data_IF_345515365395
#
_entry.id   IF_345515365395
#
_cell.length_a   1.000
_cell.length_b   1.000
_cell.length_c   1.000
_cell.angle_alpha   90.00
_cell.angle_beta   90.00
_cell.angle_gamma   90.00
#
_symmetry.space_group_name_H-M   'P 1'
#
loop_
_entity.id
_entity.type
_entity.pdbx_description
1 polymer ?
#
# COMPACT_ATOMS: atom_id res chain seq x y z
N UNK A 1 -37.49 0.14 31.72
CA UNK A 1 -36.76 0.52 30.52
C UNK A 1 -36.03 0.41 30.36
N UNK A 2 -35.33 -1.01 29.86
CA UNK A 2 -33.72 -1.54 29.45
C UNK A 2 -33.46 -0.54 28.46
N UNK A 3 -32.03 -0.30 28.66
CA UNK A 3 -31.69 0.77 27.24
C UNK A 3 -31.59 -0.18 26.15
N UNK A 4 -31.39 -0.23 24.92
CA UNK A 4 -31.09 -1.20 23.65
C UNK A 4 -29.79 -1.15 23.51
N UNK A 5 -29.72 -2.54 23.70
CA UNK A 5 -28.71 -3.21 23.61
C UNK A 5 -27.82 -3.81 22.66
N UNK A 6 -28.22 -2.81 21.14
CA UNK A 6 -28.34 -3.90 20.03
C UNK A 6 -27.44 -3.08 18.77
N UNK A 7 -26.53 -1.77 18.91
CA UNK A 7 -25.94 -1.38 18.01
C UNK A 7 -24.26 -1.74 18.34
N UNK A 8 -23.86 -1.29 19.78
CA UNK A 8 -22.47 -2.07 19.80
C UNK A 8 -21.99 -3.27 19.70
N UNK A 9 -22.98 -4.47 19.97
CA UNK A 9 -22.80 -5.38 19.70
C UNK A 9 -22.66 -6.08 17.97
N UNK A 10 -23.16 -5.27 17.40
CA UNK A 10 -23.14 -5.59 16.16
C UNK A 10 -21.94 -5.39 14.86
N UNK A 11 -21.38 -3.82 15.81
CA UNK A 11 -20.28 -3.45 15.10
C UNK A 11 -18.99 -4.27 15.63
N UNK A 12 -18.71 -4.62 17.06
CA UNK A 12 -17.75 -5.40 17.66
C UNK A 12 -17.71 -6.68 16.79
N UNK A 13 -19.01 -7.20 16.35
CA UNK A 13 -19.14 -8.71 15.96
C UNK A 13 -18.26 -8.21 14.59
N UNK A 14 -19.03 -7.78 14.15
CA UNK A 14 -18.23 -7.30 12.50
C UNK A 14 -16.94 -7.09 12.39
N UNK A 15 -16.34 -6.33 13.38
CA UNK A 15 -15.10 -6.10 13.73
C UNK A 15 -13.98 -7.43 13.90
N UNK A 16 -14.84 -8.30 14.90
CA UNK A 16 -14.72 -9.51 15.11
C UNK A 16 -14.28 -10.41 13.72
N UNK A 17 -15.44 -10.28 13.27
CA UNK A 17 -15.71 -11.20 11.65
C UNK A 17 -14.48 -10.62 10.78
N UNK A 18 -14.18 -9.45 10.45
CA UNK A 18 -13.25 -8.85 9.55
C UNK A 18 -12.14 -9.58 10.04
N UNK A 19 -11.12 -9.06 11.42
CA UNK A 19 -10.48 -10.16 11.52
C UNK A 19 -10.20 -11.19 11.45
N UNK A 20 -11.31 -12.08 11.89
CA UNK A 20 -11.38 -13.58 11.58
C UNK A 20 -10.97 -14.13 10.21
N UNK A 21 -11.77 -13.30 9.14
CA UNK A 21 -11.58 -13.42 7.81
C UNK A 21 -9.71 -13.53 6.80
N UNK A 22 -9.23 -12.33 7.99
CA UNK A 22 -7.98 -12.03 7.70
C UNK A 22 -6.95 -12.64 8.15
N UNK A 23 -7.27 -13.65 9.39
CA UNK A 23 -6.64 -15.04 9.97
C UNK A 23 -6.57 -15.90 8.95
N UNK A 24 -7.97 -15.86 9.06
CA UNK A 24 -8.48 -17.44 8.02
C UNK A 24 -7.58 -17.37 6.51
N UNK A 25 -7.57 -16.37 6.34
CA UNK A 25 -6.76 -16.24 4.82
C UNK A 25 -5.25 -16.45 4.90
N UNK A 26 -5.39 -15.55 5.91
CA UNK A 26 -3.58 -16.13 6.36
C UNK A 26 -2.94 -17.36 6.62
N UNK A 27 -3.91 -18.33 7.35
CA UNK A 27 -3.48 -19.74 7.57
C UNK A 27 -3.56 -20.29 6.50
N UNK A 28 -4.88 -20.02 5.48
CA UNK A 28 -4.83 -20.70 4.29
C UNK A 28 -3.34 -20.71 2.92
N UNK A 29 -2.97 -19.24 3.24
CA UNK A 29 -1.77 -18.84 2.48
C UNK A 29 -0.37 -19.70 3.27
N UNK A 30 -0.58 -19.71 4.42
CA UNK A 30 0.49 -20.29 5.19
C UNK A 30 0.78 -21.67 4.89
N UNK A 31 -0.41 -22.06 5.19
CA UNK A 31 -0.56 -23.54 4.35
C UNK A 31 -0.11 -23.65 2.77
N UNK A 32 -0.57 -23.43 2.06
CA UNK A 32 -0.18 -23.09 0.83
C UNK A 32 1.51 -23.27 0.05
N UNK A 33 2.18 -22.27 0.70
CA UNK A 33 3.09 -21.95 1.20
C UNK A 33 4.18 -23.37 1.57
N UNK A 34 3.68 -23.82 3.08
CA UNK A 34 3.98 -25.24 3.22
C UNK A 34 3.84 -26.00 2.37
N UNK A 35 2.55 -26.16 1.82
CA UNK A 35 2.68 -27.58 0.63
C UNK A 35 3.84 -27.14 -0.67
N UNK A 36 3.47 -26.21 -0.67
CA UNK A 36 4.57 -25.49 -1.84
C UNK A 36 5.79 -26.41 -2.01
N UNK A 37 6.17 -25.67 -1.08
CA UNK A 37 7.77 -25.94 -0.37
C UNK A 37 8.09 -27.66 -0.34
N UNK A 38 7.29 -27.87 0.35
CA UNK A 38 7.18 -29.38 0.63
C UNK A 38 6.78 -30.39 -0.93
N UNK A 39 6.22 -29.87 -1.35
CA UNK A 39 5.89 -30.48 -2.53
C UNK A 39 7.49 -30.32 -3.58
N UNK A 40 8.24 -29.38 -3.68
CA UNK A 40 9.44 -29.42 -4.07
C UNK A 40 10.51 -30.00 -3.40
N UNK A 41 11.22 -30.13 -2.00
CA UNK A 41 11.81 -30.78 -1.31
C UNK A 41 11.18 -32.36 -1.26
N UNK A 42 10.24 -32.71 -1.08
CA UNK A 42 9.97 -34.32 -1.24
C UNK A 42 9.46 -34.47 -2.83
N UNK A 43 9.40 -33.65 -3.79
CA UNK A 43 9.12 -34.14 -4.88
C UNK A 43 7.91 -34.73 -5.23
N UNK A 44 7.10 -34.35 -4.44
CA UNK A 44 5.59 -35.02 -3.97
C UNK A 44 4.85 -33.56 -5.59
N UNK A 45 3.86 -33.87 -6.20
CA UNK A 45 3.33 -33.29 -7.44
C UNK A 45 1.63 -33.17 -6.89
N UNK A 46 1.27 -34.10 -5.78
CA UNK A 46 -0.37 -33.95 -5.40
C UNK A 46 0.09 -32.88 -4.08
N UNK A 47 0.82 -32.50 -3.13
CA UNK A 47 1.35 -31.36 -2.93
C UNK A 47 1.08 -29.94 -3.51
N UNK A 48 1.83 -29.89 -4.45
CA UNK A 48 2.18 -29.23 -5.58
C UNK A 48 0.22 -28.47 -6.10
N UNK A 49 -0.34 -29.71 -6.40
CA UNK A 49 -1.20 -29.73 -6.85
C UNK A 49 -2.44 -28.80 -6.07
N UNK A 50 -2.62 -29.44 -4.63
CA UNK A 50 -3.23 -29.19 -3.45
C UNK A 50 -2.91 -27.49 -3.41
N UNK A 51 -1.50 -27.26 -3.13
CA UNK A 51 -1.33 -25.45 -3.32
C UNK A 51 -1.62 -24.79 -3.99
N UNK A 52 -1.64 -25.36 -5.27
CA UNK A 52 -2.12 -24.44 -6.45
C UNK A 52 -4.18 -24.35 -6.30
N UNK A 53 -4.93 -25.76 -5.57
CA UNK A 53 -6.24 -25.31 -6.00
C UNK A 53 -6.40 -24.63 -4.48
N UNK A 54 -5.62 -24.13 -3.38
CA UNK A 54 -6.07 -23.47 -1.99
C UNK A 54 -6.41 -22.09 -2.61
N UNK A 55 -5.53 -21.83 -3.72
CA UNK A 55 -5.41 -20.12 -4.16
C UNK A 55 -6.59 -19.32 -4.23
N UNK A 56 -7.80 -20.27 -5.19
CA UNK A 56 -9.23 -19.79 -5.32
C UNK A 56 -9.71 -19.08 -3.59
N UNK A 57 -9.82 -20.13 -2.69
CA UNK A 57 -10.02 -19.75 -2.04
C UNK A 57 -9.66 -18.39 -1.08
N UNK A 58 -8.19 -18.19 -0.83
CA UNK A 58 -7.90 -17.29 -0.60
C UNK A 58 -8.12 -15.84 -1.80
N UNK A 59 -8.06 -15.81 -2.57
CA UNK A 59 -8.77 -14.90 -3.57
C UNK A 59 -10.16 -14.71 -3.33
N UNK A 60 -11.02 -15.28 -3.26
CA UNK A 60 -12.47 -14.97 -2.62
C UNK A 60 -12.68 -14.54 -1.07
N UNK A 61 -11.58 -14.62 -0.13
CA UNK A 61 -11.17 -14.51 0.82
C UNK A 61 -11.08 -12.54 0.86
N UNK A 62 -9.66 -12.36 -0.06
CA UNK A 62 -9.68 -11.25 -0.34
C UNK A 62 -10.79 -10.61 -0.60
N UNK A 63 -11.28 -10.65 -1.44
CA UNK A 63 -12.55 -9.96 -2.06
C UNK A 63 -13.81 -9.51 -0.72
N UNK A 64 -13.72 -10.92 0.25
CA UNK A 64 -14.35 -10.54 1.47
C UNK A 64 -14.59 -9.73 2.56
N UNK A 65 -13.00 -9.69 2.41
CA UNK A 65 -12.48 -9.19 3.44
C UNK A 65 -12.80 -7.87 3.03
N UNK A 66 -12.25 -7.01 1.64
CA UNK A 66 -12.45 -5.77 1.03
C UNK A 66 -14.31 -4.90 1.54
N UNK A 67 -14.82 -6.12 0.71
CA UNK A 67 -16.49 -5.94 0.63
C UNK A 67 -16.53 -5.72 2.54
N UNK A 68 -16.14 -6.44 3.37
CA UNK A 68 -16.74 -6.64 4.82
C UNK A 68 -16.36 -5.29 4.97
N UNK A 69 -14.98 -4.64 4.97
CA UNK A 69 -14.28 -3.42 5.39
C UNK A 69 -15.25 -2.45 4.64
N UNK A 70 -15.88 -2.33 3.96
CA UNK A 70 -16.24 -1.52 2.95
C UNK A 70 -17.54 -1.17 3.69
N UNK A 71 -18.28 -2.30 4.43
CA UNK A 71 -19.85 -2.48 5.05
C UNK A 71 -19.55 -2.09 6.26
N UNK A 72 -18.66 -1.97 6.83
CA UNK A 72 -18.02 -1.55 8.31
C UNK A 72 -18.01 -0.15 8.22
N UNK A 73 -17.18 0.16 7.00
CA UNK A 73 -16.86 1.45 7.46
C UNK A 73 -18.00 2.58 6.86
N UNK A 74 -19.30 2.43 5.89
CA UNK A 74 -20.80 2.68 5.77
C UNK A 74 -21.64 2.76 6.71
N UNK A 75 -21.73 1.47 7.13
CA UNK A 75 -22.49 1.27 8.42
C UNK A 75 -22.33 1.72 9.48
N UNK A 76 -21.27 1.87 9.87
CA UNK A 76 -20.75 1.80 11.26
C UNK A 76 -19.52 3.64 11.69
N UNK A 77 -18.93 4.00 10.48
CA UNK A 77 -18.40 5.12 10.42
C UNK A 77 -17.06 5.48 11.74
N UNK A 78 -16.52 4.18 11.24
CA UNK A 78 -15.49 4.19 13.11
C UNK A 78 -14.77 5.26 13.03
N UNK A 79 -14.31 5.70 14.03
CA UNK A 79 -13.02 6.32 14.29
C UNK A 79 -11.76 6.21 14.84
N UNK A 80 -10.72 6.84 15.05
CA UNK A 80 -9.37 6.81 15.43
C UNK A 80 -8.89 5.16 15.30
N UNK A 81 -9.05 4.82 16.58
CA UNK A 81 -8.56 2.63 16.95
C UNK A 81 -9.14 2.11 15.91
N UNK A 82 -10.77 2.08 15.80
CA UNK A 82 -11.21 0.95 15.00
C UNK A 82 -11.25 1.23 13.39
N UNK A 83 -10.96 2.55 13.12
CA UNK A 83 -11.01 2.89 11.78
C UNK A 83 -9.40 2.23 11.22
N UNK A 84 -8.60 2.19 12.32
CA UNK A 84 -7.41 2.06 12.04
C UNK A 84 -7.30 0.43 11.78
N UNK A 85 -8.01 -0.35 12.79
CA UNK A 85 -8.01 -1.83 12.57
C UNK A 85 -8.50 -2.45 10.84
N UNK A 86 -10.13 -1.41 11.03
CA UNK A 86 -10.32 -1.48 9.52
C UNK A 86 -9.64 -1.81 8.10
N UNK A 87 -8.98 -0.21 8.16
CA UNK A 87 -7.98 -0.28 7.19
C UNK A 87 -7.18 -1.36 7.08
N UNK A 88 -6.26 -1.40 8.28
CA UNK A 88 -5.41 -2.41 8.43
C UNK A 88 -5.80 -3.94 7.88
N UNK A 89 -6.80 -3.90 8.14
CA UNK A 89 -6.99 -5.35 8.04
C UNK A 89 -7.86 -5.75 6.31
N UNK A 90 -8.17 -4.31 5.23
CA UNK A 90 -7.97 -4.51 4.11
C UNK A 90 -6.86 -3.96 3.70
N UNK A 91 -5.70 -3.66 4.29
CA UNK A 91 -4.44 -3.18 3.78
C UNK A 91 -3.58 -4.74 3.91
N UNK A 92 -3.88 -5.79 4.74
CA UNK A 92 -3.25 -6.68 4.67
C UNK A 92 -3.86 -7.86 3.52
N UNK A 93 -4.82 -8.09 3.46
CA UNK A 93 -5.74 -8.72 2.82
C UNK A 93 -4.86 -8.98 1.74
N UNK A 94 -4.55 -8.19 0.23
CA UNK A 94 -3.75 -8.14 -0.81
C UNK A 94 -2.45 -8.37 -0.71
N UNK A 95 -1.46 -8.52 0.57
CA UNK A 95 -0.42 -8.94 0.82
C UNK A 95 -0.78 -10.18 1.12
N UNK A 96 -1.51 -10.87 1.90
CA UNK A 96 -1.56 -12.24 2.13
C UNK A 96 -1.94 -13.07 0.68
N UNK A 97 -2.43 -12.32 -0.12
CA UNK A 97 -3.13 -12.68 -1.48
C UNK A 97 -1.35 -12.74 -2.14
N UNK A 98 -0.79 -12.04 -2.36
CA UNK A 98 0.09 -11.92 -2.60
C UNK A 98 1.28 -13.11 -2.78
N UNK A 99 1.21 -13.64 -1.71
CA UNK A 99 1.96 -14.41 -0.15
C UNK A 99 1.64 -16.22 -0.92
N UNK A 100 -0.03 -16.27 -1.24
CA UNK A 100 -0.14 -17.29 -1.62
C UNK A 100 -0.06 -17.62 -3.47
N UNK A 101 -0.14 -16.22 -3.89
CA UNK A 101 0.04 -16.36 -5.37
C UNK A 101 1.54 -16.62 -5.90
N UNK A 102 2.27 -16.50 -4.58
CA UNK A 102 4.34 -17.22 -4.56
C UNK A 102 4.06 -18.43 -4.48
N UNK A 103 2.81 -19.11 -3.73
CA UNK A 103 2.98 -20.49 -3.19
C UNK A 103 2.86 -20.99 -4.51
N UNK A 104 1.40 -20.23 -5.40
CA UNK A 104 1.20 -21.03 -6.34
C UNK A 104 2.26 -21.20 -7.37
N UNK A 105 3.19 -19.94 -7.51
CA UNK A 105 4.58 -20.32 -8.71
C UNK A 105 5.15 -20.72 -8.18
N UNK A 106 5.44 -21.27 -7.07
CA UNK A 106 6.60 -22.35 -6.35
C UNK A 106 6.09 -23.88 -6.54
N UNK A 107 4.67 -24.01 -6.42
CA UNK A 107 4.58 -25.20 -6.61
C UNK A 107 4.32 -25.72 -8.15
N UNK A 108 3.95 -24.68 -9.06
CA UNK A 108 4.00 -25.12 -10.79
C UNK A 108 5.36 -25.07 -10.37
N UNK A 109 6.43 -24.53 -9.98
CA UNK A 109 8.05 -24.97 -10.62
C UNK A 109 8.17 -26.01 -10.02
N UNK A 110 7.89 -26.25 -8.84
CA UNK A 110 7.89 -27.82 -8.17
C UNK A 110 7.71 -28.82 -9.26
N UNK A 111 6.35 -28.66 -9.72
CA UNK A 111 6.02 -29.62 -10.57
C UNK A 111 6.80 -29.95 -12.04
N UNK A 112 7.75 -28.87 -12.53
CA UNK A 112 8.55 -28.89 -13.57
C UNK A 112 9.98 -29.41 -13.10
N UNK A 113 10.17 -29.21 -11.96
CA UNK A 113 11.55 -29.64 -11.35
C UNK A 113 11.24 -30.92 -11.04
N UNK A 114 10.44 -31.57 -10.42
CA UNK A 114 9.98 -33.01 -10.07
C UNK A 114 9.84 -34.04 -11.37
N UNK A 115 9.80 -33.44 -12.77
CA UNK A 115 10.07 -34.13 -13.78
C UNK A 115 11.63 -34.47 -14.27
N UNK A 116 12.41 -33.52 -13.40
CA UNK A 116 14.00 -33.89 -14.09
C UNK A 116 14.79 -34.44 -12.64
N UNK A 117 16.14 -35.27 -12.99
CA UNK A 117 16.72 -35.72 -12.04
C UNK A 117 16.70 -34.62 -10.66
N UNK A 118 16.93 -35.23 -9.54
CA UNK A 118 17.08 -34.00 -8.47
C UNK A 118 17.96 -33.23 -8.08
N UNK A 119 18.08 -32.13 -7.91
CA UNK A 119 19.01 -31.62 -7.51
C UNK A 119 19.31 -30.57 -6.53
N UNK A 120 20.99 -31.13 -5.84
CA UNK A 120 21.34 -30.87 -4.20
C UNK A 120 20.96 -29.33 -4.17
N UNK A 121 21.17 -28.34 -4.97
CA UNK A 121 21.25 -26.68 -4.44
C UNK A 121 19.51 -26.36 -4.12
N UNK A 122 19.00 -27.63 -4.42
CA UNK A 122 17.20 -26.97 -3.60
C UNK A 122 17.68 -27.23 -2.47
N UNK A 123 18.12 -27.65 -1.23
CA UNK A 123 18.42 -27.48 -0.20
C UNK A 123 18.97 -25.93 0.45
N UNK A 124 19.60 -25.01 -0.63
CA UNK A 124 19.94 -23.89 0.08
C UNK A 124 18.96 -23.04 -0.05
N UNK A 125 17.84 -23.47 -0.19
CA UNK A 125 16.55 -22.77 -0.31
C UNK A 125 15.87 -22.73 0.97
N UNK A 126 15.83 -23.73 1.78
CA UNK A 126 15.32 -24.40 2.99
C UNK A 126 15.78 -23.30 4.15
N UNK A 127 17.12 -22.85 4.50
CA UNK A 127 17.19 -21.49 5.38
C UNK A 127 16.31 -20.62 5.33
N UNK A 128 16.48 -19.82 3.72
CA UNK A 128 15.30 -18.65 3.46
C UNK A 128 13.78 -18.95 3.96
N UNK A 129 13.05 -19.79 3.16
CA UNK A 129 12.35 -20.20 3.45
C UNK A 129 11.60 -20.35 4.79
N UNK A 130 12.35 -21.10 5.87
CA UNK A 130 12.18 -20.84 7.21
C UNK A 130 12.37 -19.81 8.03
N UNK A 131 13.07 -18.75 7.50
CA UNK A 131 13.12 -17.49 7.63
C UNK A 131 12.21 -16.33 7.35
N UNK A 132 11.82 -16.66 5.93
CA UNK A 132 10.62 -15.92 5.69
C UNK A 132 8.93 -16.27 5.88
N UNK A 133 9.10 -17.85 6.40
CA UNK A 133 7.75 -18.00 7.30
C UNK A 133 7.78 -17.93 8.81
N UNK A 134 8.69 -17.47 8.77
CA UNK A 134 8.49 -17.19 10.55
C UNK A 134 8.43 -15.35 10.80
N UNK A 135 8.76 -15.05 9.32
CA UNK A 135 8.66 -13.35 9.61
C UNK A 135 7.42 -13.61 9.07
N UNK A 136 6.66 -14.18 8.47
CA UNK A 136 4.85 -14.19 7.84
C UNK A 136 4.59 -14.60 9.08
N UNK A 137 4.65 -15.37 9.95
CA UNK A 137 4.07 -15.86 10.84
C UNK A 137 3.78 -14.83 12.25
N UNK A 138 5.11 -14.05 12.27
CA UNK A 138 5.16 -13.55 13.48
C UNK A 138 4.13 -12.08 12.79
N UNK A 139 4.43 -11.40 11.74
CA UNK A 139 3.46 -10.89 11.41
C UNK A 139 2.05 -10.90 11.39
N UNK A 140 1.76 -12.27 11.33
CA UNK A 140 0.36 -11.99 11.34
C UNK A 140 -0.04 -12.20 12.39
N UNK A 141 0.68 -12.59 13.50
CA UNK A 141 0.75 -12.76 15.35
C UNK A 141 0.63 -11.12 15.74
N UNK A 142 1.44 -10.70 15.18
CA UNK A 142 1.65 -9.32 15.72
C UNK A 142 0.56 -7.93 15.38
N UNK A 143 -0.08 -8.34 14.17
CA UNK A 143 -1.75 -8.32 13.81
C UNK A 143 -2.35 -8.52 14.80
N UNK A 144 -2.80 -10.31 14.84
CA UNK A 144 -3.45 -10.54 15.47
C UNK A 144 -4.14 -10.00 16.97
N UNK A 145 -2.68 -10.17 17.79
CA UNK A 145 -2.41 -9.48 19.03
C UNK A 145 -2.18 -7.80 18.79
N UNK A 146 -2.51 -7.11 18.13
CA UNK A 146 -2.07 -5.60 18.12
C UNK A 146 -0.54 -5.63 18.36
N UNK A 147 0.57 -6.22 18.74
CA UNK A 147 1.76 -6.10 19.11
C UNK A 147 2.43 -5.36 18.49
N UNK A 148 2.69 -4.15 18.27
CA UNK A 148 3.38 -3.24 18.25
C UNK A 148 5.17 -3.39 17.61
N UNK A 149 5.27 -4.18 18.76
CA UNK A 149 6.44 -4.48 19.31
C UNK A 149 7.23 -5.37 18.56
N UNK A 150 6.10 -6.91 18.53
CA UNK A 150 6.63 -7.98 17.43
C UNK A 150 6.67 -7.17 15.62
N UNK A 151 5.57 -6.62 15.72
CA UNK A 151 5.22 -5.64 14.30
C UNK A 151 7.00 -5.26 13.47
N UNK A 152 7.71 -4.38 14.91
CA UNK A 152 8.56 -3.64 14.37
C UNK A 152 9.94 -5.04 14.68
N UNK A 153 9.80 -5.88 15.31
CA UNK A 153 10.79 -6.92 15.47
C UNK A 153 10.79 -7.47 14.24
N UNK A 154 9.73 -7.98 13.54
CA UNK A 154 9.73 -8.73 12.23
C UNK A 154 10.09 -7.62 11.21
N UNK A 155 10.28 -6.35 11.38
CA UNK A 155 10.96 -5.32 9.92
C UNK A 155 12.38 -5.73 10.14
N UNK A 156 12.75 -5.44 11.14
CA UNK A 156 14.67 -5.27 11.00
C UNK A 156 14.90 -6.83 10.76
N UNK A 157 14.51 -7.92 10.61
CA UNK A 157 15.02 -9.21 10.01
C UNK A 157 14.75 -9.44 8.85
N UNK A 158 14.04 -8.61 8.33
CA UNK A 158 14.23 -8.44 6.35
C UNK A 158 15.59 -8.44 5.36
N UNK A 159 16.39 -7.60 6.47
CA UNK A 159 17.58 -7.57 6.25
C UNK A 159 18.10 -9.00 5.91
N UNK A 160 18.53 -9.68 7.13
CA UNK A 160 18.86 -11.51 6.62
C UNK A 160 17.98 -12.02 6.10
N UNK A 161 16.84 -11.78 5.57
CA UNK A 161 16.49 -12.73 4.87
C UNK A 161 16.82 -12.32 3.46
N UNK A 162 17.22 -11.24 2.85
CA UNK A 162 17.68 -10.18 2.02
C UNK A 162 19.02 -10.84 1.35
N UNK A 163 20.15 -11.33 2.66
CA UNK A 163 21.17 -11.50 2.56
C UNK A 163 21.09 -12.86 2.33
N UNK A 164 20.30 -13.37 2.79
CA UNK A 164 20.74 -14.73 2.08
C UNK A 164 19.82 -15.23 0.73
N UNK A 165 19.13 -14.48 0.36
CA UNK A 165 18.93 -14.88 -0.69
C UNK A 165 19.74 -14.05 -1.68
N UNK A 166 20.78 -12.72 -1.59
CA UNK A 166 21.53 -12.98 -2.85
C UNK A 166 22.51 -13.54 -2.08
N UNK A 167 23.01 -14.66 -1.08
CA UNK A 167 24.15 -15.31 -1.21
C UNK A 167 23.70 -16.74 -1.56
N UNK A 168 21.98 -17.13 -1.83
CA UNK A 168 21.93 -18.23 -2.59
C UNK A 168 21.83 -18.30 -3.66
N UNK A 169 21.85 -16.68 -4.40
CA UNK A 169 21.53 -16.83 -6.12
C UNK A 169 22.56 -16.72 -6.34
N UNK A 170 24.02 -15.94 -5.41
CA UNK A 170 25.17 -16.18 -5.88
C UNK A 170 26.13 -17.30 -6.24
N UNK A 171 25.45 -17.99 -4.86
CA UNK A 171 26.00 -19.79 -4.76
C UNK A 171 25.37 -20.62 -6.30
N UNK A 172 24.12 -20.85 -6.87
CA UNK A 172 23.49 -20.74 -7.53
C UNK A 172 24.18 -20.55 -9.19
N UNK A 173 24.76 -19.23 -9.46
CA UNK A 173 24.96 -18.76 -10.48
C UNK A 173 26.24 -19.16 -10.68
N UNK A 174 27.68 -19.07 -9.51
CA UNK A 174 28.67 -20.20 -9.31
C UNK A 174 28.36 -21.61 -9.83
N UNK A 175 28.13 -21.84 -9.51
CA UNK A 175 27.75 -23.25 -10.03
C UNK A 175 26.98 -24.00 -11.53
N UNK A 176 26.30 -22.16 -11.85
CA UNK A 176 25.57 -22.72 -13.30
C UNK A 176 27.01 -22.41 -14.43
N UNK A 177 27.70 -21.47 -13.85
CA UNK A 177 29.12 -21.51 -14.37
C UNK A 177 30.24 -22.43 -14.47
N UNK A 178 30.23 -23.21 -13.69
CA UNK A 178 30.86 -24.40 -13.74
C UNK A 178 30.59 -25.48 -14.07
N UNK A 179 28.82 -25.66 -14.37
CA UNK A 179 28.27 -27.00 -15.34
C UNK A 179 28.39 -26.94 -16.85
N UNK A 180 28.40 -25.58 -17.13
CA UNK A 180 29.33 -25.28 -18.80
C UNK A 180 30.36 -25.56 -19.74
N UNK A 181 31.23 -26.37 -18.35
CA UNK A 181 32.77 -27.00 -18.76
C UNK A 181 32.94 -28.08 -19.14
N UNK A 182 31.46 -28.88 -18.91
CA UNK A 182 32.05 -30.42 -19.18
C UNK A 182 30.80 -30.93 -20.53
N UNK A 183 31.47 -31.48 -21.22
CA UNK A 183 30.85 -31.54 -23.17
C UNK A 183 29.29 -32.39 -22.69
N UNK A 184 29.37 -33.23 -21.62
CA UNK A 184 28.33 -34.85 -21.82
C UNK A 184 27.20 -34.36 -21.45
N UNK A 185 26.58 -33.29 -21.24
CA UNK A 185 25.40 -32.57 -20.26
C UNK A 185 24.61 -32.29 -21.49
N UNK A 186 24.47 -32.35 -22.60
CA UNK A 186 24.07 -31.83 -23.93
C UNK A 186 22.05 -31.88 -23.06
N UNK A 187 21.79 -33.47 -22.46
CA UNK A 187 20.51 -33.40 -22.17
C UNK A 187 20.26 -32.89 -21.13
N UNK A 188 21.01 -32.01 -20.43
CA UNK A 188 21.13 -31.11 -19.13
C UNK A 188 20.74 -29.61 -19.36
N UNK A 189 20.39 -29.24 -21.04
CA UNK A 189 20.55 -27.95 -21.97
C UNK A 189 18.61 -27.61 -21.61
N UNK A 190 17.75 -28.45 -20.62
CA UNK A 190 16.98 -28.06 -20.58
C UNK A 190 17.02 -27.41 -19.10
N UNK A 191 18.02 -27.31 -18.07
CA UNK A 191 18.56 -26.48 -17.36
C UNK A 191 19.03 -24.73 -17.71
N UNK A 192 17.47 -24.21 -18.26
CA UNK A 192 18.14 -23.01 -18.33
C UNK A 192 18.06 -22.40 -16.91
N UNK A 193 18.77 -21.25 -16.76
CA UNK A 193 19.00 -20.88 -15.55
C UNK A 193 17.32 -20.25 -14.60
N UNK A 194 17.40 -21.05 -13.46
CA UNK A 194 16.67 -20.44 -12.10
C UNK A 194 16.99 -19.16 -12.05
N UNK A 195 17.07 -18.35 -13.55
CA UNK A 195 16.69 -16.88 -13.42
C UNK A 195 15.20 -16.60 -13.61
N UNK A 196 14.08 -16.46 -12.76
CA UNK A 196 12.90 -15.98 -12.25
C UNK A 196 12.66 -14.47 -12.98
N UNK A 197 13.98 -13.85 -13.48
CA UNK A 197 14.46 -12.82 -14.15
C UNK A 197 13.65 -12.64 -15.40
N UNK A 198 14.51 -13.81 -16.35
CA UNK A 198 14.14 -13.71 -17.83
C UNK A 198 13.10 -14.07 -18.46
N UNK A 199 12.34 -14.99 -18.27
CA UNK A 199 10.82 -15.62 -18.41
C UNK A 199 9.90 -15.05 -18.01
N UNK A 200 9.98 -14.74 -16.98
CA UNK A 200 8.92 -13.40 -16.35
C UNK A 200 9.21 -11.92 -16.59
N UNK A 201 10.30 -11.75 -16.97
CA UNK A 201 10.74 -10.21 -17.79
C UNK A 201 10.00 -10.35 -19.12
N UNK A 202 10.24 -11.51 -20.00
CA UNK A 202 9.37 -11.57 -21.10
C UNK A 202 7.81 -11.69 -20.91
N UNK A 203 7.38 -12.04 -19.76
CA UNK A 203 5.68 -11.83 -20.05
C UNK A 203 4.90 -11.19 -18.72
N UNK A 204 5.83 -10.70 -17.70
CA UNK A 204 5.33 -10.10 -16.34
C UNK A 204 6.28 -8.79 -16.04
N UNK A 205 7.23 -8.93 -17.07
CA UNK A 205 8.60 -7.81 -16.61
C UNK A 205 8.44 -6.48 -17.85
N UNK A 206 7.27 -6.79 -18.92
CA UNK A 206 7.19 -5.78 -19.80
C UNK A 206 6.68 -4.60 -19.11
N UNK A 207 6.98 -3.43 -19.00
CA UNK A 207 6.87 -2.47 -18.54
C UNK A 207 5.41 -1.69 -18.97
N UNK A 208 5.04 -2.30 -19.85
CA UNK A 208 3.41 -1.84 -20.04
C UNK A 208 2.41 -2.53 -19.36
N UNK A 209 2.99 -3.42 -18.60
CA UNK A 209 1.75 -4.26 -17.34
C UNK A 209 1.91 -3.67 -16.27
N UNK A 210 3.08 -3.07 -15.58
CA UNK A 210 3.19 -2.21 -14.40
C UNK A 210 2.79 -0.61 -14.70
N UNK A 211 1.76 -0.53 -13.50
CA UNK A 211 0.94 0.60 -13.54
C UNK A 211 2.02 1.50 -12.28
N UNK A 212 2.37 2.70 -12.83
CA UNK A 212 2.80 3.24 -11.84
C UNK A 212 2.32 3.47 -10.75
N UNK A 213 2.63 2.81 -9.14
CA UNK A 213 1.68 2.94 -8.06
C UNK A 213 1.42 4.48 -7.76
N UNK A 214 2.35 5.58 -8.13
CA UNK A 214 1.81 6.63 -7.63
C UNK A 214 0.66 7.27 -8.60
N UNK A 215 1.37 7.32 -9.62
CA UNK A 215 -0.03 7.89 -10.78
C UNK A 215 -0.92 6.67 -10.41
N UNK A 216 -0.97 5.35 -9.97
CA UNK A 216 -2.39 4.55 -9.85
C UNK A 216 -2.74 5.10 -8.41
N UNK A 217 -2.33 5.57 -7.45
CA UNK A 217 -3.13 6.36 -6.40
C UNK A 217 -3.64 7.77 -6.68
N UNK A 218 -2.91 8.56 -7.66
CA UNK A 218 -3.43 9.70 -7.88
C UNK A 218 -5.23 9.24 -8.88
N UNK A 219 -5.32 8.48 -9.42
CA UNK A 219 -5.79 7.87 -10.25
C UNK A 219 -7.51 7.25 -9.54
N UNK A 220 -6.57 7.06 -8.09
CA UNK A 220 -7.94 6.35 -7.38
C UNK A 220 -8.36 7.72 -6.76
N UNK A 221 -7.51 8.87 -6.71
CA UNK A 221 -7.71 9.97 -6.09
C UNK A 221 -8.64 11.01 -6.96
N UNK A 222 -8.67 10.51 -8.10
CA UNK A 222 -9.20 11.16 -9.09
C UNK A 222 -10.77 11.00 -8.98
N UNK A 223 -10.83 9.35 -8.56
CA UNK A 223 -12.23 8.86 -8.18
C UNK A 223 -13.21 9.68 -7.07
N UNK A 224 -12.24 9.77 -6.03
CA UNK A 224 -13.31 10.32 -4.75
C UNK A 224 -13.64 11.84 -5.72
N UNK A 225 -12.52 12.55 -6.34
CA UNK A 225 -13.11 13.42 -6.87
C UNK A 225 -14.40 13.67 -7.80
N UNK A 226 -14.45 12.70 -8.54
CA UNK A 226 -15.67 12.35 -8.92
C UNK A 226 -16.66 12.10 -8.40
N UNK A 227 -17.06 11.64 -7.58
CA UNK A 227 -17.57 11.38 -6.41
C UNK A 227 -18.38 12.63 -5.33
N UNK A 228 -17.55 13.89 -5.86
CA UNK A 228 -17.48 15.23 -5.66
C UNK A 228 -18.02 15.99 -6.61
N UNK A 229 -18.14 15.61 -7.88
CA UNK A 229 -18.70 16.04 -8.59
C UNK A 229 -20.13 15.51 -9.63
N UNK A 230 -20.61 14.30 -8.52
CA UNK A 230 -21.52 13.66 -8.75
C UNK A 230 -22.91 15.07 -8.51
N UNK A 231 -23.68 15.35 -9.39
CA UNK A 231 -24.97 15.78 -8.98
C UNK A 231 -26.22 15.55 -7.97
N UNK A 232 -25.75 14.27 -8.45
CA UNK A 232 -26.67 13.20 -7.70
C UNK A 232 -26.94 12.61 -6.29
N UNK A 233 -25.72 13.38 -5.71
CA UNK A 233 -24.64 12.98 -4.32
C UNK A 233 -25.05 14.06 -3.84
N UNK A 234 -26.30 14.20 -2.21
CA UNK A 234 -26.66 15.16 -1.47
C UNK A 234 -25.18 16.18 -1.65
N UNK A 235 -25.57 17.41 -1.65
CA UNK A 235 -24.30 18.53 -1.53
C UNK A 235 -23.50 18.58 -0.55
N UNK A 236 -23.68 17.98 0.65
CA UNK A 236 -23.11 18.10 1.57
C UNK A 236 -22.37 16.95 1.55
N UNK A 237 -22.56 15.78 1.39
CA UNK A 237 -21.64 14.23 0.42
C UNK A 237 -20.83 15.03 -0.46
N UNK A 238 -21.33 15.34 -1.43
CA UNK A 238 -20.16 16.21 -2.22
C UNK A 238 -18.97 16.68 -1.63
N UNK A 239 -19.54 17.76 -1.03
CA UNK A 239 -18.94 19.07 0.05
C UNK A 239 -17.48 17.80 1.24
N UNK A 240 -18.24 16.71 1.44
CA UNK A 240 -17.08 15.80 1.93
C UNK A 240 -16.35 15.25 1.43
N UNK A 241 -16.52 14.44 -0.08
CA UNK A 241 -15.70 13.69 -0.86
C UNK A 241 -14.43 14.95 -1.38
N UNK A 242 -15.12 16.09 -1.59
CA UNK A 242 -14.19 17.36 -1.85
C UNK A 242 -12.96 17.56 -0.99
N UNK A 243 -13.42 17.39 0.25
CA UNK A 243 -12.68 17.70 1.73
C UNK A 243 -11.65 16.11 1.48
N UNK A 244 -12.14 15.12 1.41
CA UNK A 244 -11.29 14.13 1.23
C UNK A 244 -10.56 13.83 0.54
N UNK A 245 -10.64 14.85 -0.63
CA UNK A 245 -9.46 14.66 -1.88
C UNK A 245 -8.44 15.35 -1.41
N UNK A 246 -8.60 16.50 -1.12
CA UNK A 246 -7.98 17.83 -0.49
C UNK A 246 -7.14 16.95 0.26
N UNK A 247 -7.16 16.41 1.57
CA UNK A 247 -6.69 15.79 2.28
C UNK A 247 -5.94 14.58 2.07
N UNK A 248 -6.76 13.75 1.23
CA UNK A 248 -5.84 12.36 0.77
C UNK A 248 -4.55 13.31 -0.04
N UNK A 249 -4.96 13.92 -1.11
CA UNK A 249 -3.52 14.96 -1.33
C UNK A 249 -2.71 15.48 -1.11
N UNK A 250 -3.01 15.93 -0.14
CA UNK A 250 -1.86 16.61 0.84
C UNK A 250 -1.33 15.61 1.70
N UNK A 251 -1.47 14.52 2.08
CA UNK A 251 -1.14 13.37 2.59
C UNK A 251 0.13 12.55 1.75
N UNK A 252 -0.74 12.27 0.31
CA UNK A 252 0.27 12.18 -0.97
C UNK A 252 1.40 13.08 -1.01
N UNK A 253 1.47 14.31 -1.00
CA UNK A 253 2.54 15.60 -1.20
C UNK A 253 3.74 15.14 0.04
N UNK A 254 3.23 15.23 1.46
CA UNK A 254 3.78 15.16 2.73
C UNK A 254 4.50 13.51 2.35
N UNK A 255 3.88 12.63 2.32
CA UNK A 255 4.67 10.84 2.37
C UNK A 255 5.34 10.80 0.85
N UNK A 256 4.59 10.64 -0.22
CA UNK A 256 5.08 10.08 -1.37
C UNK A 256 5.94 11.04 -2.11
N UNK A 257 5.62 12.18 -2.87
CA UNK A 257 6.31 12.97 -3.09
C UNK A 257 7.50 13.36 -2.40
N UNK A 258 7.38 13.41 -1.00
CA UNK A 258 8.74 13.68 -0.65
C UNK A 258 9.83 12.51 -0.61
N UNK A 259 9.93 11.55 -0.39
CA UNK A 259 10.16 10.37 -0.81
C UNK A 259 10.66 10.72 -2.38
N UNK A 260 10.04 10.60 -3.71
CA UNK A 260 10.25 10.56 -4.60
C UNK A 260 11.09 11.65 -4.85
N UNK A 261 11.04 13.08 -4.15
CA UNK A 261 12.24 14.07 -4.48
C UNK A 261 13.23 13.57 -3.72
N UNK A 262 13.67 12.72 -2.73
CA UNK A 262 14.79 12.49 -1.81
C UNK A 262 15.67 11.29 -3.03
N UNK A 263 14.60 10.52 -3.69
CA UNK A 263 15.32 9.47 -5.11
C UNK A 263 15.86 10.71 -5.83
N UNK A 264 15.53 11.64 -6.46
CA UNK A 264 15.73 12.78 -7.51
C UNK A 264 17.25 13.00 -6.98
N UNK A 265 16.84 13.79 -5.54
CA UNK A 265 18.10 13.81 -4.64
C UNK A 265 19.60 13.52 -4.68
N UNK A 266 19.42 12.02 -4.11
CA UNK A 266 20.04 11.08 -4.17
C UNK A 266 20.74 10.34 -5.86
N UNK A 267 20.53 11.08 -6.85
CA UNK A 267 20.97 11.01 -8.09
C UNK A 267 20.71 9.45 -8.33
N UNK A 268 19.43 8.64 -7.57
CA UNK A 268 19.53 7.36 -7.87
C UNK A 268 18.88 7.55 -8.96
N UNK A 269 19.24 6.58 -9.76
CA UNK A 269 19.52 6.58 -11.15
C UNK A 269 17.63 5.12 -11.63
N UNK A 270 17.55 4.46 -10.80
CA UNK A 270 16.81 3.23 -10.66
C UNK A 270 15.50 3.79 -11.07
N UNK A 271 15.09 2.82 -12.23
CA UNK A 271 14.00 3.04 -12.88
C UNK A 271 12.91 1.85 -12.14
N UNK A 272 11.78 1.96 -11.64
CA UNK A 272 10.85 1.24 -10.94
C UNK A 272 10.16 0.00 -12.06
N UNK A 273 9.78 -0.52 -11.57
CA UNK A 273 9.33 -1.78 -12.82
C UNK A 273 8.18 -1.48 -13.96
N UNK A 274 7.77 -0.09 -14.04
CA UNK A 274 7.13 0.46 -14.51
C UNK A 274 7.76 0.91 -15.54
N UNK A 275 9.48 1.29 -15.22
CA UNK A 275 10.52 2.19 -15.91
C UNK A 275 10.24 3.30 -16.41
N UNK A 276 9.67 3.86 -15.16
CA UNK A 276 9.38 4.89 -15.26
C UNK A 276 10.94 5.93 -13.90
N UNK A 277 12.11 6.50 -14.48
CA UNK A 277 12.82 7.26 -13.49
C UNK A 277 11.87 7.96 -12.58
N UNK A 278 12.74 8.16 -11.65
CA UNK A 278 12.21 8.99 -10.48
C UNK A 278 11.47 10.39 -10.83
N UNK A 279 12.36 11.38 -11.59
CA UNK A 279 11.75 12.63 -12.50
C UNK A 279 10.95 12.34 -13.32
N UNK A 280 11.04 11.16 -14.33
CA UNK A 280 9.66 11.31 -15.00
C UNK A 280 8.48 11.17 -14.15
N UNK A 281 8.64 10.37 -13.09
CA UNK A 281 7.41 10.09 -12.34
C UNK A 281 6.88 11.13 -11.75
N UNK A 282 7.70 12.05 -10.99
CA UNK A 282 7.48 13.22 -10.29
C UNK A 282 6.69 14.37 -11.47
N UNK A 283 7.33 14.55 -12.53
CA UNK A 283 6.76 15.44 -13.56
C UNK A 283 5.48 14.84 -14.29
N UNK A 284 5.26 13.74 -13.89
CA UNK A 284 3.78 13.12 -14.58
C UNK A 284 3.24 13.39 -13.37
N UNK A 285 3.22 13.26 -11.94
CA UNK A 285 2.79 13.65 -11.06
C UNK A 285 2.02 14.98 -10.67
N UNK A 286 3.22 16.03 -11.05
CA UNK A 286 2.65 17.43 -11.45
C UNK A 286 1.94 17.68 -12.05
N UNK A 287 2.22 17.34 -13.15
CA UNK A 287 1.33 17.76 -14.18
C UNK A 287 -0.43 17.21 -13.67
N UNK A 288 -0.41 15.74 -13.55
CA UNK A 288 -2.23 15.53 -13.07
C UNK A 288 -2.38 15.43 -12.05
N UNK A 289 -1.71 16.29 -10.89
CA UNK A 289 -2.35 16.99 -9.44
C UNK A 289 -2.41 18.71 -9.88
N UNK A 290 -1.61 19.00 -10.81
CA UNK A 290 -2.21 20.24 -11.20
C UNK A 290 -3.78 20.27 -11.95
N UNK A 291 -4.05 19.48 -12.58
CA UNK A 291 -5.28 19.06 -13.53
C UNK A 291 -6.50 18.64 -12.12
N UNK A 292 -5.69 17.92 -11.24
CA UNK A 292 -6.92 17.80 -10.43
C UNK A 292 -7.12 18.45 -9.51
N UNK A 293 -6.06 19.71 -9.05
CA UNK A 293 -6.51 20.93 -8.10
C UNK A 293 -7.39 21.51 -8.93
N UNK A 294 -6.91 22.19 -10.39
CA UNK A 294 -7.79 22.91 -10.99
C UNK A 294 -9.38 22.38 -11.50
N UNK A 295 -9.56 21.60 -11.03
CA UNK A 295 -10.54 20.67 -11.11
C UNK A 295 -11.45 20.86 -9.87
N UNK A 296 -10.78 20.45 -8.83
CA UNK A 296 -11.04 20.89 -7.17
C UNK A 296 -12.03 22.38 -7.17
N UNK A 297 -10.56 23.25 -7.72
CA UNK A 297 -10.77 25.18 -7.38
C UNK A 297 -12.03 24.85 -7.93
N UNK A 298 -12.62 24.57 -9.11
CA UNK A 298 -13.78 24.91 -10.09
C UNK A 298 -14.71 24.41 -9.55
N UNK A 299 -15.14 22.86 -9.36
CA UNK A 299 -16.20 22.26 -8.89
C UNK A 299 -16.35 23.45 -7.33
N UNK A 300 -15.31 23.69 -6.12
CA UNK A 300 -15.66 24.30 -5.28
C UNK A 300 -16.05 25.94 -5.38
N UNK A 301 -15.36 26.29 -6.56
CA UNK A 301 -16.08 27.78 -6.40
C UNK A 301 -17.02 28.80 -7.39
N UNK A 302 -17.07 27.56 -8.58
CA UNK A 302 -18.41 27.64 -9.71
C UNK A 302 -19.86 26.60 -9.54
N UNK A 303 -19.90 25.71 -8.44
CA UNK A 303 -20.49 25.02 -7.80
C UNK A 303 -21.21 24.79 -6.62
N UNK A 304 -20.41 24.47 -5.97
CA UNK A 304 -20.46 24.18 -4.38
C UNK A 304 -21.01 25.20 -3.78
N UNK A 305 -19.86 26.35 -3.63
CA UNK A 305 -19.88 27.57 -2.94
C UNK A 305 -21.90 27.80 -3.22
N UNK A 306 -21.59 28.66 -4.25
CA UNK A 306 -22.92 28.92 -4.66
C UNK A 306 -24.55 28.11 -4.66
N UNK A 307 -23.92 26.48 -4.50
CA UNK A 307 -25.19 25.53 -4.07
C UNK A 307 -25.09 25.79 -2.35
N UNK A 308 -24.54 25.76 -1.64
CA UNK A 308 -24.05 25.96 -0.18
C UNK A 308 -24.83 27.45 -0.30
N UNK A 309 -24.54 28.58 -0.78
CA UNK A 309 -25.09 29.86 -0.34
C UNK A 309 -26.78 29.81 -0.60
N UNK A 310 -27.19 28.92 -1.42
CA UNK A 310 -28.74 28.73 -1.55
C UNK A 310 -29.26 28.00 -0.61
N UNK A 311 -28.40 27.25 0.06
CA UNK A 311 -29.24 26.47 1.39
C UNK A 311 -28.67 26.93 2.23
N UNK A 312 -28.16 28.68 2.40
CA UNK A 312 -28.21 29.08 3.46
C UNK A 312 -27.12 29.23 4.34
N UNK A 313 -25.85 28.37 3.65
CA UNK A 313 -24.50 28.23 4.11
C UNK A 313 -23.38 29.27 3.48
N UNK A 314 -23.04 30.21 4.15
CA UNK A 314 -22.44 31.12 3.42
C UNK A 314 -20.60 31.42 3.72
N UNK A 315 -20.02 30.59 3.10
CA UNK A 315 -18.48 31.24 3.05
C UNK A 315 -18.03 32.45 2.74
N UNK A 316 -17.62 33.44 3.49
CA UNK A 316 -17.49 35.12 3.15
C UNK A 316 -16.14 35.25 3.34
N UNK A 317 -15.48 35.61 2.55
CA UNK A 317 -14.10 36.60 2.60
C UNK A 317 -14.34 37.94 3.72
N UNK A 318 -13.03 38.07 4.49
CA UNK A 318 -12.77 39.19 5.09
C UNK A 318 -13.14 40.40 4.49
N UNK A 319 -13.25 40.89 2.91
CA UNK A 319 -13.85 42.02 2.58
C UNK A 319 -15.89 41.64 2.90
N UNK A 320 -15.95 40.82 2.85
CA UNK A 320 -17.59 41.04 3.12
C UNK A 320 -18.32 40.94 4.78
N UNK A 321 -17.07 41.48 5.22
CA UNK A 321 -17.47 41.33 6.59
C UNK A 321 -18.21 42.61 7.29
N UNK A 322 -18.70 42.53 8.11
CA UNK A 322 -19.40 43.87 8.38
C UNK A 322 -18.42 44.64 9.33
N UNK A 323 -18.80 45.97 9.96
CA UNK A 323 -17.95 46.68 10.77
C UNK A 323 -17.32 45.84 12.11
N UNK A 324 -18.58 45.18 12.51
CA UNK A 324 -18.58 44.28 14.20
C UNK A 324 -18.12 43.03 13.63
N UNK A 325 -18.47 42.48 12.75
CA UNK A 325 -17.72 40.82 12.57
C UNK A 325 -15.87 41.47 12.18
N UNK A 326 -15.91 42.08 11.44
CA UNK A 326 -14.43 42.75 10.89
C UNK A 326 -13.33 42.65 12.50
N UNK A 327 -13.94 44.05 13.09
CA UNK A 327 -13.42 44.02 14.53
C UNK A 327 -13.40 42.55 15.63
N UNK A 328 -14.58 42.47 15.97
CA UNK A 328 -14.01 40.88 16.10
C UNK A 328 -12.73 39.83 15.69
N UNK A 329 -12.71 39.75 14.17
CA UNK A 329 -12.02 38.89 13.98
C UNK A 329 -10.49 39.46 13.63
N UNK A 330 -10.49 40.81 13.69
CA UNK A 330 -9.05 41.59 14.12
C UNK A 330 -8.52 41.31 15.09
N UNK A 331 -9.87 41.54 16.50
CA UNK A 331 -9.16 41.16 18.05
C UNK A 331 -9.05 40.12 17.74
N UNK A 332 -9.49 38.82 17.43
CA UNK A 332 -8.93 37.73 17.85
C UNK A 332 -7.61 37.21 17.52
N UNK A 333 -7.43 37.66 15.63
CA UNK A 333 -6.29 37.44 14.79
C UNK A 333 -5.19 38.11 15.69
N UNK A 334 -5.32 39.30 16.58
CA UNK A 334 -4.31 39.97 17.29
C UNK A 334 -3.78 39.16 18.68
N UNK A 335 -5.17 38.87 19.54
CA UNK A 335 -5.09 38.16 20.51
C UNK A 335 -4.56 36.77 20.95
N UNK A 336 -5.06 36.09 19.62
CA UNK A 336 -4.93 33.99 19.91
C UNK A 336 -4.42 34.30 18.77
N UNK A 337 -4.08 34.68 17.09
CA UNK A 337 -3.39 33.89 16.05
C UNK A 337 -2.20 34.59 16.10
N UNK A 338 -1.83 35.95 16.30
CA UNK A 338 -0.59 36.92 15.86
C UNK A 338 0.72 36.18 16.98
N UNK A 339 -0.04 35.85 18.02
CA UNK A 339 1.28 35.19 19.54
C UNK A 339 1.21 34.01 18.87
N UNK A 340 0.76 33.17 18.81
CA UNK A 340 1.16 31.18 17.96
C UNK A 340 2.09 31.53 16.85
N UNK A 341 2.26 32.92 15.86
CA UNK A 341 2.91 33.06 14.61
C UNK A 341 4.74 33.45 15.34
N UNK A 342 5.18 32.23 14.99
CA UNK A 342 6.72 32.92 15.28
C UNK A 342 7.39 32.88 14.35
N UNK A 343 8.21 34.51 14.38
CA UNK A 343 8.62 35.06 13.49
C UNK A 343 9.98 34.47 13.02
N UNK A 344 10.52 34.21 12.06
CA UNK A 344 11.15 32.81 11.60
C UNK A 344 12.39 34.03 10.65
N UNK A 345 13.60 34.29 11.03
CA UNK A 345 14.75 35.07 10.81
C UNK A 345 15.50 34.20 9.40
N UNK A 346 15.56 34.72 8.44
CA UNK A 346 16.25 33.56 7.46
C UNK A 346 16.97 34.34 6.60
N UNK A 347 18.93 34.20 7.04
CA UNK A 347 20.03 34.95 6.44
C UNK A 347 20.54 33.92 5.78
N UNK A 348 21.63 34.45 5.90
CA UNK A 348 23.50 33.47 5.21
C UNK A 348 23.74 32.51 6.15
N UNK A 349 23.72 33.03 7.66
CA UNK A 349 23.87 32.39 8.79
C UNK A 349 22.84 31.42 9.55
N UNK A 350 21.10 31.85 9.57
CA UNK A 350 20.33 30.84 9.74
C UNK A 350 19.31 30.50 8.73
N UNK A 351 19.71 29.23 8.08
CA UNK A 351 19.01 28.90 6.92
C UNK A 351 17.83 28.71 7.41
N UNK A 352 16.88 28.53 6.10
CA UNK A 352 15.89 28.21 6.32
C UNK A 352 15.42 26.61 7.04
N UNK A 353 14.48 26.74 8.43
CA UNK A 353 14.50 26.12 9.05
C UNK A 353 13.33 24.51 8.51
N UNK A 354 13.75 23.84 9.57
CA UNK A 354 13.00 22.39 9.13
C UNK A 354 11.45 22.66 9.46
N UNK A 355 10.39 22.71 8.81
CA UNK A 355 8.90 22.96 9.50
C UNK A 355 8.26 21.56 9.62
N UNK A 356 7.56 21.44 10.83
CA UNK A 356 6.91 20.15 10.78
C UNK A 356 5.53 20.08 9.84
N UNK A 357 4.87 18.96 9.53
CA UNK A 357 3.69 18.98 8.70
C UNK A 357 2.34 19.82 9.56
N UNK A 358 1.61 20.62 8.41
CA UNK A 358 0.82 21.46 9.16
C UNK A 358 1.03 23.06 9.80
N UNK A 359 2.23 23.91 9.45
CA UNK A 359 2.93 24.74 9.36
C UNK A 359 2.79 25.74 8.31
N UNK A 360 1.63 26.77 8.68
CA UNK A 360 1.60 27.74 7.49
C UNK A 360 2.69 28.97 8.05
N UNK A 361 3.47 29.07 6.68
CA UNK A 361 4.25 30.07 6.49
C UNK A 361 3.94 30.92 5.51
N UNK A 362 3.45 32.42 6.47
CA UNK A 362 2.87 33.61 5.89
C UNK A 362 4.17 34.90 5.94
N UNK A 363 3.83 34.73 4.10
CA UNK A 363 5.33 35.11 3.51
C UNK A 363 4.93 36.61 3.15
#
# INVERSE_FOLDING_TARGET
MTPPKHILGTFDEALASLRSNVLMMAGLAERSLDRAIKGLLKRDDNLCATAIADDEEIDQLEKQIDKDGVDVLLRFQPVASDLRRVIAAMKLSPNIERVADQATNIARRARKLNKHPPLPEIEIMVPIQTHAMAMFKDGIDAFAREDVDLGRAVVARDKDLDYMNKMANRKLTERMAQAQSQPEAEESAAIVPITAEQTAHERFGDQKNFINRELSWLEFNRRVLEEAQDPTQPLIERVKFLYIFSSNLDEFFEIRVAGIKQQIESETSDVAADGLSPTETFNQIQRLAHELVATEYELWNKELIPQLAKNGIRVRNVSELNAKRAAWARKYFQEEVLPMLTPLAVDASHPFPELGSTFISLR
#
